data_IF_887067731447
#
_entry.id   IF_887067731447
#
_cell.length_a   1.000
_cell.length_b   1.000
_cell.length_c   1.000
_cell.angle_alpha   90.00
_cell.angle_beta   90.00
_cell.angle_gamma   90.00
#
_symmetry.space_group_name_H-M   'P 1'
#
loop_
_entity.id
_entity.type
_entity.pdbx_description
1 polymer ?
#
# COMPACT_ATOMS: atom_id res chain seq x y z
N UNK A 1 26.21 2.36 -3.03
CA UNK A 1 25.87 2.41 -4.90
C UNK A 1 25.28 4.23 -5.47
N UNK A 2 24.90 4.34 -6.31
CA UNK A 2 24.16 5.52 -7.00
C UNK A 2 23.05 5.35 -7.52
N UNK A 3 22.41 6.81 -6.80
CA UNK A 3 20.70 6.51 -6.63
C UNK A 3 20.21 6.90 -7.99
N UNK A 4 18.95 6.44 -8.83
CA UNK A 4 18.23 6.82 -9.89
C UNK A 4 18.40 8.48 -9.74
N UNK A 5 18.34 9.73 -10.65
CA UNK A 5 18.36 10.66 -10.49
C UNK A 5 19.90 11.54 -10.34
N UNK A 6 21.12 10.40 -10.21
CA UNK A 6 22.32 10.53 -10.18
C UNK A 6 23.15 10.57 -11.43
N UNK A 7 22.53 9.40 -12.19
CA UNK A 7 22.58 8.64 -13.18
C UNK A 7 21.59 7.69 -13.69
N UNK A 8 21.24 7.42 -15.21
CA UNK A 8 20.71 7.56 -15.50
C UNK A 8 20.86 5.30 -15.74
N UNK A 9 19.58 4.55 -14.77
CA UNK A 9 19.85 3.46 -14.60
C UNK A 9 18.87 3.01 -15.68
N UNK A 10 19.18 2.36 -16.95
CA UNK A 10 18.38 1.58 -17.77
C UNK A 10 17.25 0.74 -17.05
N UNK A 11 15.57 1.07 -16.58
CA UNK A 11 14.79 -0.21 -16.78
C UNK A 11 13.98 -0.48 -17.76
N UNK A 12 13.08 -1.11 -18.29
CA UNK A 12 11.77 -0.94 -18.67
C UNK A 12 10.23 -1.01 -17.60
N UNK A 13 9.43 -1.18 -17.86
CA UNK A 13 8.35 -1.25 -16.91
C UNK A 13 7.66 -3.00 -17.34
N UNK A 14 7.35 -3.72 -16.05
CA UNK A 14 6.40 -5.00 -16.23
C UNK A 14 4.98 -4.32 -15.81
N UNK A 15 3.88 -4.32 -16.47
CA UNK A 15 2.62 -3.98 -15.85
C UNK A 15 1.55 -5.58 -15.83
N UNK A 16 0.85 -6.21 -15.32
CA UNK A 16 -0.22 -6.83 -15.49
C UNK A 16 -1.69 -6.57 -14.58
N UNK A 17 -2.49 -7.12 -15.51
CA UNK A 17 -3.41 -6.80 -14.10
C UNK A 17 -4.88 -8.35 -14.63
N UNK A 18 -5.80 -8.31 -13.47
CA UNK A 18 -6.55 -9.68 -13.76
C UNK A 18 -7.64 -8.73 -12.97
N UNK A 19 -9.07 -9.16 -13.41
CA UNK A 19 -10.01 -8.62 -13.00
C UNK A 19 -11.21 -9.68 -12.79
N UNK A 20 -12.32 -10.08 -12.07
CA UNK A 20 -13.06 -11.07 -12.45
C UNK A 20 -14.64 -9.94 -12.36
N UNK A 21 -14.58 -10.39 -13.63
CA UNK A 21 -16.27 -9.95 -14.26
C UNK A 21 -17.10 -10.14 -13.75
N UNK A 22 -17.25 -11.06 -13.02
CA UNK A 22 -18.88 -11.32 -11.82
C UNK A 22 -18.17 -11.04 -10.25
N UNK A 23 -16.79 -10.06 -10.10
CA UNK A 23 -16.68 -9.88 -8.81
C UNK A 23 -16.02 -10.81 -7.87
N UNK A 24 -16.11 -12.08 -8.31
CA UNK A 24 -15.61 -13.04 -7.63
C UNK A 24 -14.33 -13.18 -7.06
N UNK A 25 -14.27 -12.70 -5.92
CA UNK A 25 -12.65 -12.95 -5.48
C UNK A 25 -11.64 -14.18 -5.45
N UNK A 26 -10.67 -14.01 -5.98
CA UNK A 26 -9.46 -14.90 -6.26
C UNK A 26 -7.88 -14.12 -5.35
N UNK A 27 -7.00 -14.90 -5.20
CA UNK A 27 -5.81 -14.50 -4.44
C UNK A 27 -4.96 -13.86 -5.63
N UNK A 28 -4.26 -13.34 -4.87
CA UNK A 28 -2.68 -12.94 -5.86
C UNK A 28 -2.20 -13.52 -6.42
N UNK A 29 -2.16 -14.70 -6.33
CA UNK A 29 -1.38 -15.99 -7.23
C UNK A 29 -0.98 -15.73 -8.55
N UNK A 30 -2.10 -15.34 -9.39
CA UNK A 30 -2.09 -15.51 -10.91
C UNK A 30 -1.83 -14.28 -11.58
N UNK A 31 -1.89 -12.83 -10.81
CA UNK A 31 -0.92 -12.06 -11.05
C UNK A 31 0.17 -11.68 -10.87
N UNK A 32 1.04 -12.71 -9.62
CA UNK A 32 2.38 -12.61 -9.21
C UNK A 32 2.73 -13.49 -10.14
N UNK A 33 2.37 -14.69 -10.71
CA UNK A 33 3.11 -15.61 -11.94
C UNK A 33 3.17 -15.00 -13.06
N UNK A 34 2.09 -14.19 -13.32
CA UNK A 34 2.09 -13.38 -14.71
C UNK A 34 3.23 -12.90 -14.86
N UNK A 35 3.78 -11.96 -13.60
CA UNK A 35 4.95 -11.04 -13.77
C UNK A 35 6.31 -11.63 -13.94
N UNK A 36 6.11 -13.01 -13.81
CA UNK A 36 7.89 -13.95 -13.63
C UNK A 36 8.46 -14.21 -15.47
N UNK A 37 7.37 -13.93 -16.36
CA UNK A 37 8.27 -13.81 -17.70
C UNK A 37 8.59 -12.36 -17.87
N UNK A 38 8.23 -11.31 -17.36
CA UNK A 38 8.70 -10.06 -17.63
C UNK A 38 9.78 -9.39 -16.64
N UNK A 39 10.68 -10.36 -15.70
CA UNK A 39 11.78 -10.30 -14.99
C UNK A 39 13.11 -9.43 -15.46
N UNK A 40 13.25 -9.62 -16.64
CA UNK A 40 14.24 -9.11 -17.76
C UNK A 40 13.77 -7.87 -17.76
N UNK A 41 12.91 -7.45 -18.19
CA UNK A 41 11.87 -5.70 -18.15
C UNK A 41 12.43 -5.27 -16.61
N UNK A 42 12.16 -5.61 -15.89
CA UNK A 42 12.83 -4.82 -14.34
C UNK A 42 14.11 -4.61 -14.16
N UNK A 43 14.09 -3.96 -13.14
CA UNK A 43 15.80 -3.54 -12.69
C UNK A 43 15.80 -3.82 -11.00
N UNK A 44 14.50 -4.46 -10.46
CA UNK A 44 14.46 -4.67 -9.13
C UNK A 44 14.45 -3.55 -8.09
N UNK A 45 14.20 -2.13 -8.39
CA UNK A 45 14.31 -1.33 -8.03
C UNK A 45 13.02 -0.77 -7.48
N UNK A 46 11.99 -2.08 -7.87
CA UNK A 46 10.28 -1.47 -7.64
C UNK A 46 9.30 -2.68 -7.93
N UNK A 47 8.79 -3.39 -6.89
CA UNK A 47 7.70 -3.89 -7.39
C UNK A 47 6.81 -3.87 -6.09
N UNK A 48 5.63 -3.97 -6.99
CA UNK A 48 3.76 -3.78 -6.33
C UNK A 48 2.88 -3.66 -6.84
N UNK A 49 1.94 -4.40 -6.19
CA UNK A 49 0.70 -4.13 -6.64
C UNK A 49 -0.52 -3.80 -5.70
N UNK A 50 -1.80 -3.60 -6.69
CA UNK A 50 -2.77 -3.03 -5.95
C UNK A 50 -3.90 -4.32 -6.14
N UNK A 51 -5.06 -4.19 -5.18
CA UNK A 51 -6.22 -5.00 -5.18
C UNK A 51 -6.94 -3.74 -4.44
N UNK A 52 -8.24 -4.39 -5.32
CA UNK A 52 -9.31 -4.01 -5.02
C UNK A 52 -10.49 -5.42 -4.43
N UNK A 53 -11.10 -5.05 -3.43
CA UNK A 53 -12.09 -6.05 -3.11
C UNK A 53 -11.40 -6.76 -1.78
N UNK A 54 -10.22 -6.37 -1.28
CA UNK A 54 -9.50 -7.52 -0.14
C UNK A 54 -9.95 -7.01 1.13
N UNK A 55 -10.33 -6.40 1.28
CA UNK A 55 -10.62 -5.97 2.67
C UNK A 55 -12.76 -5.82 2.89
N UNK A 56 -12.90 -7.08 2.86
CA UNK A 56 -14.52 -6.74 2.94
C UNK A 56 -15.33 -6.40 4.17
N UNK A 57 -14.30 -7.08 5.24
CA UNK A 57 -14.75 -6.69 6.58
C UNK A 57 -15.03 -5.11 7.11
N UNK A 58 -13.93 -4.76 6.05
CA UNK A 58 -13.57 -3.04 6.30
C UNK A 58 -14.17 -2.09 5.19
N UNK A 59 -14.67 -2.52 4.61
CA UNK A 59 -15.45 -1.94 3.08
C UNK A 59 -15.27 -0.76 3.39
N UNK A 60 -16.17 -0.39 3.80
CA UNK A 60 -16.84 0.95 4.21
C UNK A 60 -15.57 2.03 4.81
N UNK A 61 -14.62 2.00 5.22
CA UNK A 61 -13.31 2.39 5.69
C UNK A 61 -12.35 2.23 5.04
N UNK A 62 -11.39 3.52 5.02
CA UNK A 62 -10.25 3.88 4.41
C UNK A 62 -9.53 2.81 4.96
N UNK A 63 -8.76 2.47 4.07
CA UNK A 63 -7.46 1.41 4.41
C UNK A 63 -6.45 2.30 3.80
N UNK A 64 -5.22 3.10 5.33
CA UNK A 64 -4.53 3.52 5.24
C UNK A 64 -2.73 2.74 4.91
N UNK A 65 -2.27 2.31 4.13
CA UNK A 65 -1.19 1.28 4.30
C UNK A 65 0.18 2.33 4.36
N UNK A 66 0.63 2.74 5.47
CA UNK A 66 1.58 3.48 5.42
C UNK A 66 3.06 2.59 6.29
N UNK A 67 4.24 3.07 5.70
CA UNK A 67 5.58 3.08 6.18
C UNK A 67 6.20 4.23 7.12
N UNK A 68 6.77 2.78 8.24
CA UNK A 68 7.37 4.27 9.24
C UNK A 68 8.73 4.02 9.38
N UNK A 69 9.44 4.62 9.59
CA UNK A 69 10.80 4.13 9.91
C UNK A 69 11.14 4.09 11.77
N UNK A 70 10.28 4.07 12.22
CA UNK A 70 10.43 3.60 13.89
C UNK A 70 9.17 3.83 14.33
N UNK A 71 8.93 3.39 15.63
CA UNK A 71 8.04 3.48 16.45
C UNK A 71 7.26 4.35 17.24
N UNK A 72 8.22 5.25 17.40
CA UNK A 72 8.11 7.00 18.07
C UNK A 72 7.41 7.51 16.72
N UNK A 73 7.77 7.64 15.39
CA UNK A 73 6.92 8.67 14.43
C UNK A 73 5.48 7.48 13.77
N UNK A 74 5.41 6.33 14.01
CA UNK A 74 4.20 5.22 14.17
C UNK A 74 3.24 6.19 14.88
N UNK A 75 4.04 6.11 16.73
CA UNK A 75 2.50 6.55 17.95
C UNK A 75 2.04 8.07 17.64
N UNK A 76 3.13 8.65 17.38
CA UNK A 76 2.82 10.40 16.99
C UNK A 76 2.19 10.27 15.25
N UNK A 77 2.19 9.82 14.41
CA UNK A 77 1.23 9.94 13.26
C UNK A 77 -0.32 9.28 14.12
N UNK A 78 -0.36 7.87 14.59
CA UNK A 78 -1.19 7.41 14.95
C UNK A 78 -2.46 8.29 16.01
N UNK A 79 -1.62 9.34 16.46
CA UNK A 79 -2.06 10.54 17.46
C UNK A 79 -2.59 11.62 16.58
N UNK A 80 -1.96 11.91 15.44
CA UNK A 80 -2.88 13.06 14.15
C UNK A 80 -3.85 12.42 13.93
N UNK A 81 -3.91 10.71 13.14
CA UNK A 81 -5.15 9.96 12.66
C UNK A 81 -6.22 10.56 13.89
N UNK A 82 -6.03 10.28 14.89
CA UNK A 82 -7.25 9.98 16.11
C UNK A 82 -7.89 11.51 16.00
N UNK A 83 -7.42 12.49 15.67
CA UNK A 83 -8.04 14.06 15.79
C UNK A 83 -8.47 14.23 14.83
N UNK A 84 -8.69 13.67 13.59
CA UNK A 84 -9.27 13.58 12.84
C UNK A 84 -9.97 12.85 12.22
N UNK A 85 -10.01 11.53 12.56
CA UNK A 85 -10.55 10.12 12.40
C UNK A 85 -10.96 9.40 13.24
N UNK A 86 -11.99 8.44 13.25
CA UNK A 86 -12.03 7.15 13.78
C UNK A 86 -11.45 5.93 13.29
N UNK A 87 -10.63 5.27 14.19
CA UNK A 87 -9.96 4.84 14.12
C UNK A 87 -10.52 3.29 14.50
N UNK A 88 -10.93 2.15 13.72
CA UNK A 88 -11.54 0.70 13.63
C UNK A 88 -10.87 0.26 14.16
N UNK A 89 -9.18 0.22 13.06
CA UNK A 89 -8.65 -0.93 13.25
C UNK A 89 -7.13 -0.68 12.98
N UNK A 90 -5.89 -1.13 13.54
CA UNK A 90 -4.71 -1.08 13.37
C UNK A 90 -3.89 -2.25 13.70
N UNK A 91 -3.16 -2.19 12.56
CA UNK A 91 -2.22 -3.94 12.40
C UNK A 91 -1.34 -3.65 11.43
N UNK A 92 -0.27 -4.48 11.80
CA UNK A 92 0.84 -4.61 10.99
C UNK A 92 0.60 -5.46 9.68
N UNK A 93 1.03 -5.02 8.59
CA UNK A 93 0.71 -5.84 7.50
C UNK A 93 1.05 -7.26 7.43
N UNK A 94 0.86 -8.19 7.35
CA UNK A 94 1.48 -9.68 7.23
C UNK A 94 2.22 -10.03 6.29
N UNK A 95 3.60 -10.12 6.75
CA UNK A 95 4.81 -10.07 5.85
C UNK A 95 5.56 -12.16 6.03
N UNK A 96 6.35 -12.13 5.23
CA UNK A 96 7.59 -13.23 5.28
C UNK A 96 8.43 -12.47 4.94
N UNK A 97 9.89 -12.97 6.02
CA UNK A 97 11.15 -12.48 6.29
C UNK A 97 11.68 -13.27 4.88
N UNK A 98 12.33 -12.63 3.74
CA UNK A 98 13.09 -13.43 2.27
C UNK A 98 14.00 -12.75 2.26
N UNK A 99 15.30 -13.30 1.97
CA UNK A 99 16.66 -12.46 1.89
C UNK A 99 16.79 -11.36 0.68
N UNK A 100 15.49 -11.64 -0.43
CA UNK A 100 15.98 -10.56 -1.16
C UNK A 100 14.78 -9.10 -1.27
N UNK A 101 14.03 -9.39 0.37
CA UNK A 101 13.74 -7.97 0.24
C UNK A 101 14.26 -7.09 1.96
N UNK A 102 15.41 -6.51 1.41
CA UNK A 102 16.10 -5.84 2.71
C UNK A 102 15.41 -4.55 3.30
N UNK A 103 15.91 -3.87 4.18
CA UNK A 103 15.51 -2.51 4.75
C UNK A 103 13.92 -2.77 5.05
N UNK A 104 13.43 -3.34 5.23
CA UNK A 104 11.81 -3.80 5.86
C UNK A 104 11.40 -2.28 6.51
N UNK A 105 10.77 -1.49 6.25
CA UNK A 105 10.17 -0.73 7.19
C UNK A 105 9.22 -1.31 8.17
N UNK A 106 8.87 -0.22 8.96
CA UNK A 106 7.50 -0.94 10.07
C UNK A 106 6.28 -0.80 9.03
N UNK A 107 5.50 -2.11 8.57
CA UNK A 107 4.37 -1.58 7.92
C UNK A 107 3.17 -1.67 8.63
N UNK A 108 2.38 -0.35 8.51
CA UNK A 108 1.34 -0.81 9.19
C UNK A 108 0.14 -0.90 8.36
N UNK A 109 -1.20 -1.01 8.70
CA UNK A 109 -2.28 -1.00 7.83
C UNK A 109 -3.37 -0.13 9.35
N UNK A 110 -3.93 1.22 9.05
CA UNK A 110 -5.17 1.76 9.38
C UNK A 110 -6.65 1.33 8.74
N UNK A 111 -7.16 1.11 9.76
CA UNK A 111 -8.82 1.07 9.27
C UNK A 111 -9.08 2.25 9.44
N UNK A 112 -9.59 3.46 8.70
CA UNK A 112 -10.47 4.81 9.55
C UNK A 112 -11.27 5.79 8.44
N UNK A 113 -12.04 6.09 9.29
CA UNK A 113 -12.98 6.85 9.15
C UNK A 113 -13.18 8.47 9.61
N UNK A 114 -13.32 9.55 8.94
CA UNK A 114 -13.43 10.87 9.10
C UNK A 114 -14.33 11.32 9.56
N UNK A 115 -13.81 11.90 10.82
CA UNK A 115 -15.17 12.38 12.20
C UNK A 115 -15.97 13.15 11.30
N UNK A 116 -17.10 12.56 11.32
CA UNK A 116 -18.52 14.09 11.03
C UNK A 116 -18.29 15.31 11.60
N UNK A 117 -17.68 15.65 13.06
CA UNK A 117 -17.55 16.93 13.40
C UNK A 117 -16.67 17.70 12.98
N UNK A 118 -15.34 17.10 12.27
CA UNK A 118 -14.10 17.85 11.67
C UNK A 118 -14.42 18.21 10.40
N UNK A 119 -15.04 17.03 9.31
CA UNK A 119 -15.67 17.50 8.30
C UNK A 119 -16.01 18.42 7.96
N UNK A 120 -17.71 18.43 9.35
CA UNK A 120 -18.39 19.90 9.25
C UNK A 120 -17.52 21.08 9.26
N UNK A 121 -16.53 20.60 10.40
CA UNK A 121 -16.30 22.44 11.03
C UNK A 121 -14.98 22.83 9.73
N UNK A 122 -14.54 21.98 9.11
CA UNK A 122 -13.67 22.32 8.16
C UNK A 122 -14.91 22.42 6.81
N UNK A 123 -15.74 22.09 6.67
CA UNK A 123 -16.49 22.75 5.15
C UNK A 123 -15.64 21.52 4.28
N UNK A 124 -15.10 20.20 4.44
CA UNK A 124 -14.84 19.27 3.14
C UNK A 124 -15.29 17.84 3.16
N UNK A 125 -15.74 17.66 1.99
CA UNK A 125 -16.15 16.65 1.91
C UNK A 125 -14.86 15.36 2.16
N UNK A 126 -15.59 13.93 2.61
CA UNK A 126 -14.74 12.80 2.54
C UNK A 126 -13.11 12.40 2.18
N UNK A 127 -13.49 12.90 0.85
CA UNK A 127 -12.22 12.09 -0.08
C UNK A 127 -11.43 13.90 -0.18
N UNK A 128 -12.10 14.90 -0.14
CA UNK A 128 -10.94 16.06 -0.11
C UNK A 128 -10.71 15.94 1.31
N UNK A 129 -10.86 15.98 2.35
CA UNK A 129 -10.60 15.66 3.80
C UNK A 129 -9.18 14.56 3.87
N UNK A 130 -9.22 12.94 3.41
CA UNK A 130 -8.35 12.05 2.80
C UNK A 130 -7.09 12.30 2.27
N UNK A 131 -7.24 13.31 0.99
CA UNK A 131 -6.30 13.19 0.06
C UNK A 131 -5.20 14.15 0.96
N UNK A 132 -6.41 15.46 1.61
CA UNK A 132 -5.22 16.33 2.34
C UNK A 132 -4.34 15.53 3.62
N UNK A 133 -5.19 14.97 4.39
CA UNK A 133 -4.31 14.44 5.58
C UNK A 133 -2.98 13.57 4.88
N UNK A 134 -3.42 12.97 3.72
CA UNK A 134 -2.07 12.12 2.96
C UNK A 134 -1.29 12.57 2.42
N UNK A 135 -1.61 13.63 2.17
CA UNK A 135 -0.32 14.66 1.64
C UNK A 135 0.41 15.39 2.59
N UNK A 136 -0.75 15.97 3.75
CA UNK A 136 0.21 16.15 5.21
C UNK A 136 1.06 15.74 5.50
N UNK A 137 0.57 14.25 5.92
CA UNK A 137 1.83 13.10 6.40
C UNK A 137 2.84 12.94 5.19
N UNK A 138 2.83 12.67 3.96
CA UNK A 138 3.70 12.31 3.54
C UNK A 138 4.54 13.61 3.22
N UNK A 139 4.28 15.18 3.08
CA UNK A 139 5.19 16.30 2.93
C UNK A 139 6.08 16.83 4.00
N UNK A 140 4.94 16.28 5.79
CA UNK A 140 5.45 17.16 6.87
C UNK A 140 5.69 16.39 7.55
N UNK A 141 5.33 14.97 7.39
CA UNK A 141 6.12 14.42 8.68
C UNK A 141 6.81 12.69 8.26
N UNK A 142 8.33 14.01 9.04
CA UNK A 142 9.38 12.78 8.73
C UNK A 142 9.00 11.21 9.15
N UNK A 143 9.73 10.39 8.54
CA UNK A 143 9.32 9.44 8.43
C UNK A 143 8.19 8.05 8.58
N UNK A 144 7.37 8.87 8.16
CA UNK A 144 5.45 8.51 7.64
C UNK A 144 5.53 8.94 6.63
N UNK A 145 5.32 7.53 5.42
CA UNK A 145 4.64 7.34 3.97
C UNK A 145 3.76 6.84 3.94
N UNK A 146 2.59 7.25 3.78
CA UNK A 146 1.11 6.38 3.40
C UNK A 146 1.42 6.56 1.64
N UNK A 147 1.30 4.81 1.54
CA UNK A 147 1.26 4.30 0.21
C UNK A 147 -0.05 4.08 -0.27
N UNK A 148 -0.94 4.02 0.30
CA UNK A 148 -2.60 3.18 0.22
C UNK A 148 -3.34 3.91 0.73
N UNK A 149 -4.69 4.28 0.29
CA UNK A 149 -5.92 5.29 1.29
C UNK A 149 -6.43 5.47 0.51
N UNK A 150 -7.35 4.31 -0.17
CA UNK A 150 -8.81 4.14 -0.27
C UNK A 150 -9.82 2.60 0.43
N UNK A 151 -10.60 2.91 -0.01
CA UNK A 151 -11.57 2.10 0.28
C UNK A 151 -12.00 0.70 0.01
N UNK A 152 -11.57 -0.38 0.84
CA UNK A 152 -11.56 -1.76 0.32
C UNK A 152 -10.85 -2.24 -0.70
N UNK A 153 -9.66 -1.62 -0.62
CA UNK A 153 -8.20 -1.42 -1.77
C UNK A 153 -7.08 -1.59 -0.90
N UNK A 154 -6.20 -1.86 -0.94
CA UNK A 154 -4.64 -1.93 -0.68
C UNK A 154 -3.84 -1.93 -1.88
N UNK A 155 -2.62 -1.24 -1.51
CA UNK A 155 -1.82 -1.31 -1.89
C UNK A 155 -0.34 -2.03 -1.55
N UNK A 156 0.09 -2.70 -1.94
CA UNK A 156 1.56 -3.69 -1.54
C UNK A 156 3.12 -3.20 -2.13
N UNK A 157 3.84 -3.04 -1.75
CA UNK A 157 5.22 -2.08 -2.59
C UNK A 157 6.22 -2.29 -1.84
N UNK A 158 7.69 -2.92 -2.55
CA UNK A 158 8.60 -2.65 -2.14
C UNK A 158 9.88 -2.60 -2.97
N UNK A 159 11.16 -2.57 -2.42
CA UNK A 159 12.30 -2.36 -3.46
C UNK A 159 12.10 -3.62 -3.45
N UNK A 160 12.45 -4.58 -4.79
CA UNK A 160 12.43 -5.95 -5.23
C UNK A 160 11.50 -6.42 -6.16
N UNK A 161 12.03 -7.42 -6.67
CA UNK A 161 11.64 -7.92 -8.22
C UNK A 161 9.92 -8.10 -7.50
N UNK A 162 8.66 -8.02 -8.79
CA UNK A 162 6.82 -8.04 -8.28
C UNK A 162 6.75 -9.74 -7.29
N UNK A 163 7.37 -10.70 -8.19
CA UNK A 163 7.61 -11.66 -7.40
C UNK A 163 7.63 -12.12 -6.25
N UNK A 164 8.62 -11.61 -6.01
CA UNK A 164 9.50 -11.52 -4.60
C UNK A 164 8.58 -10.59 -3.46
N UNK A 165 8.36 -9.56 -3.85
CA UNK A 165 6.95 -8.77 -3.00
C UNK A 165 5.87 -8.98 -3.13
N UNK A 166 5.29 -10.34 -3.83
CA UNK A 166 4.10 -10.80 -3.42
C UNK A 166 3.97 -12.36 -2.82
N UNK A 167 4.92 -12.68 -2.28
CA UNK A 167 5.69 -13.81 -1.87
C UNK A 167 5.91 -12.98 -0.23
N UNK A 168 6.23 -11.75 0.05
CA UNK A 168 6.90 -10.90 0.89
C UNK A 168 5.12 -10.49 1.73
N UNK A 169 4.82 -10.02 0.55
CA UNK A 169 3.72 -9.24 1.41
C UNK A 169 2.31 -11.10 1.29
N UNK A 170 2.65 -12.12 1.48
CA UNK A 170 1.79 -13.22 1.37
C UNK A 170 0.26 -13.09 0.92
N UNK A 171 0.50 -12.46 -0.80
CA UNK A 171 -0.41 -12.46 -1.36
C UNK A 171 -1.57 -13.42 -1.77
N UNK A 172 -1.14 -14.60 -1.88
CA UNK A 172 -1.69 -16.22 -1.50
C UNK A 172 -2.60 -15.97 -0.47
N UNK A 173 -2.59 -15.31 0.36
CA UNK A 173 -3.62 -15.98 1.71
C UNK A 173 -4.37 -14.48 1.28
N UNK A 174 -4.58 -13.52 0.69
CA UNK A 174 -5.16 -12.39 0.92
C UNK A 174 -6.43 -12.71 -0.57
N UNK A 175 -7.91 -12.11 -0.70
CA UNK A 175 -8.34 -12.45 -1.72
C UNK A 175 -9.15 -11.20 -2.39
N UNK A 176 -9.00 -10.68 -3.33
CA UNK A 176 -9.49 -9.54 -4.27
C UNK A 176 -9.90 -10.17 -5.66
N UNK A 177 -10.72 -9.14 -5.94
CA UNK A 177 -11.81 -9.30 -7.11
C UNK A 177 -11.11 -8.87 -8.32
N UNK A 178 -10.32 -7.61 -8.00
CA UNK A 178 -9.46 -6.97 -9.00
C UNK A 178 -7.70 -6.69 -8.71
N UNK A 179 -6.76 -7.26 -8.86
CA UNK A 179 -5.29 -7.23 -9.13
C UNK A 179 -4.64 -6.44 -10.06
N UNK A 180 -4.03 -6.01 -9.84
CA UNK A 180 -2.70 -4.68 -10.67
C UNK A 180 -1.29 -5.14 -9.90
N UNK A 181 -0.76 -5.49 -10.57
CA UNK A 181 0.93 -5.79 -10.83
C UNK A 181 1.93 -4.54 -11.56
N UNK A 182 2.85 -4.33 -11.09
CA UNK A 182 4.01 -3.27 -11.88
C UNK A 182 5.07 -3.98 -11.07
N UNK A 183 6.00 -3.88 -11.75
CA UNK A 183 7.58 -4.00 -11.84
C UNK A 183 8.39 -2.99 -12.56
N UNK A 184 9.53 -2.26 -11.72
CA UNK A 184 10.60 -1.35 -12.12
C UNK A 184 11.80 -2.26 -12.37
#
# INVERSE_FOLDING_TARGET
MKREGEIRIPSGCAISAVISREGRRMTGEAVMKSMIPMHDRSNGLGGGFAAYGIYPDYRDFYAFHIFFDDNATRRECEALLKEGFELVQAEQIPIHIIPEITDIPLIWRYFVSPLPSVLHRLQLDEKEFVARTVMDINTKFKGAYVFSSGKNMGVFKAVGYPEDVGRFYRLDEYAGYSWTAHGR
#
